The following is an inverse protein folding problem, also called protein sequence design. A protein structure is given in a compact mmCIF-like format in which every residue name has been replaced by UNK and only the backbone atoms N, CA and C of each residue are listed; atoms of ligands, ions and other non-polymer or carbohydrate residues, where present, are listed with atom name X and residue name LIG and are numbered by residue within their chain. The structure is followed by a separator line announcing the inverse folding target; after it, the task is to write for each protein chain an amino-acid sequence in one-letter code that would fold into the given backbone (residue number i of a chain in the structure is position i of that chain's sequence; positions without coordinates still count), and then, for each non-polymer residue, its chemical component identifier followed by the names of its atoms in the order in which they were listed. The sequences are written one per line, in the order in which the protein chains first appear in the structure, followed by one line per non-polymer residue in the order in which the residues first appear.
data_IF_489968483466
#
_entry.id   IF_489968483466
#
_cell.length_a   1.000
_cell.length_b   1.000
_cell.length_c   1.000
_cell.angle_alpha   90.00
_cell.angle_beta   90.00
_cell.angle_gamma   90.00
#
_symmetry.space_group_name_H-M   'P 1'
#
loop_
_entity.id
_entity.type
_entity.pdbx_description
1 polymer ?
#
# COMPACT_ATOMS: atom_id res chain seq x y z
N UNK A 1 0.16 -9.17 0.58
CA UNK A 1 0.21 -8.75 -0.77
C UNK A 1 -1.20 -9.07 -1.54
N UNK A 2 -2.19 -8.52 -2.08
CA UNK A 2 -3.26 -9.05 -2.82
C UNK A 2 -2.52 -9.13 -4.15
N UNK A 3 -3.11 -10.02 -5.17
CA UNK A 3 -2.78 -10.00 -6.23
C UNK A 3 -3.84 -11.03 -7.21
N UNK A 4 -3.82 -9.50 -8.37
CA UNK A 4 -4.62 -9.77 -9.63
C UNK A 4 -3.97 -9.87 -10.98
N UNK A 5 -5.17 -10.94 -11.62
CA UNK A 5 -4.61 -11.18 -12.83
C UNK A 5 -5.81 -11.05 -14.02
N UNK A 6 -5.65 -9.91 -14.60
CA UNK A 6 -6.33 -9.87 -15.90
C UNK A 6 -6.50 -10.88 -16.80
N UNK A 7 -7.34 -11.38 -17.34
CA UNK A 7 -7.20 -12.31 -19.07
C UNK A 7 -7.94 -11.58 -19.87
N UNK A 8 -7.62 -11.63 -21.41
CA UNK A 8 -8.54 -11.94 -22.20
C UNK A 8 -7.84 -12.81 -23.47
N UNK A 9 -8.26 -13.01 -24.75
CA UNK A 9 -8.16 -13.97 -25.33
C UNK A 9 -6.57 -13.83 -25.60
N UNK A 10 -5.82 -12.49 -26.44
CA UNK A 10 -4.29 -12.86 -26.62
C UNK A 10 -3.23 -12.59 -25.52
N UNK A 11 -3.98 -11.43 -24.78
CA UNK A 11 -2.95 -10.50 -23.49
C UNK A 11 -2.26 -9.34 -24.45
N UNK A 12 -2.43 -8.99 -25.12
CA UNK A 12 -2.16 -8.10 -26.31
C UNK A 12 -3.14 -6.95 -26.18
N UNK A 13 -4.07 -6.73 -25.58
CA UNK A 13 -5.10 -5.89 -25.91
C UNK A 13 -6.08 -5.48 -24.16
N UNK A 14 -7.12 -6.14 -24.48
CA UNK A 14 -8.08 -5.71 -22.99
C UNK A 14 -7.44 -5.90 -21.85
N UNK A 15 -7.14 -6.99 -21.75
CA UNK A 15 -6.52 -7.60 -20.53
C UNK A 15 -4.83 -6.67 -20.22
N UNK A 16 -3.79 -6.45 -21.24
CA UNK A 16 -2.70 -5.73 -20.80
C UNK A 16 -2.79 -4.16 -20.56
N UNK A 17 -3.77 -3.94 -21.05
CA UNK A 17 -4.63 -2.30 -20.98
C UNK A 17 -4.91 -2.21 -19.22
N UNK A 18 -6.09 -3.20 -19.24
CA UNK A 18 -6.61 -3.31 -17.83
C UNK A 18 -4.89 -3.34 -16.22
N UNK A 19 -3.81 -4.59 -16.98
CA UNK A 19 -3.03 -4.22 -16.04
C UNK A 19 -2.35 -2.60 -16.18
N UNK A 20 -2.07 -2.20 -16.70
CA UNK A 20 -1.35 -0.80 -17.25
C UNK A 20 -2.05 0.07 -16.00
N UNK A 21 -3.69 0.10 -16.65
CA UNK A 21 -4.86 1.23 -15.89
C UNK A 21 -4.38 0.86 -14.16
N UNK A 22 -4.68 0.13 -13.81
CA UNK A 22 -4.93 -0.63 -12.79
C UNK A 22 -3.35 0.09 -11.42
N UNK A 23 -2.07 -0.51 -12.42
CA UNK A 23 -1.55 -0.27 -11.86
C UNK A 23 -0.92 1.09 -11.65
N UNK A 24 -1.45 1.76 -12.64
CA UNK A 24 -0.94 3.70 -12.28
C UNK A 24 -1.76 4.39 -11.65
N UNK A 25 -3.45 3.51 -11.16
CA UNK A 25 -4.41 3.96 -10.43
C UNK A 25 -4.26 3.67 -9.06
N UNK A 26 -3.68 2.17 -8.79
CA UNK A 26 -2.91 1.68 -7.67
C UNK A 26 -2.03 2.66 -7.34
N UNK A 27 -0.77 3.29 -8.05
CA UNK A 27 0.26 4.30 -7.44
C UNK A 27 -0.53 5.49 -7.27
N UNK A 28 -1.48 6.11 -7.72
CA UNK A 28 -1.86 7.66 -7.30
C UNK A 28 -2.68 7.20 -6.52
N UNK A 29 -3.32 6.19 -5.90
CA UNK A 29 -4.06 6.40 -4.57
C UNK A 29 -3.39 5.57 -3.45
N UNK A 30 -2.14 5.47 -3.78
CA UNK A 30 -1.08 5.16 -2.54
C UNK A 30 -1.26 3.53 -2.22
N UNK A 31 -2.02 2.72 -2.67
CA UNK A 31 -2.34 1.77 -3.02
C UNK A 31 -1.01 0.55 -3.29
N UNK A 32 0.13 0.44 -2.41
CA UNK A 32 0.81 -0.30 -2.70
C UNK A 32 1.24 -2.38 -2.44
N UNK A 33 0.30 -2.59 -1.89
CA UNK A 33 -0.06 -3.77 -1.24
C UNK A 33 -0.70 -4.84 -2.25
N UNK A 34 -0.81 -4.52 -3.65
CA UNK A 34 -1.07 -5.10 -4.71
C UNK A 34 -0.26 -5.31 -5.76
N UNK A 35 -0.26 -6.79 -6.46
CA UNK A 35 0.25 -7.44 -7.48
C UNK A 35 -0.49 -7.25 -8.68
N UNK A 36 -0.53 -6.81 -9.35
CA UNK A 36 -1.21 -6.64 -10.59
C UNK A 36 -0.70 -7.20 -11.85
N UNK A 37 -1.10 -8.28 -12.54
CA UNK A 37 -0.63 -8.45 -13.57
C UNK A 37 -1.50 -9.24 -15.12
N UNK A 38 -1.32 -9.54 -15.54
CA UNK A 38 -2.10 -9.64 -17.41
C UNK A 38 -1.70 -10.92 -18.25
N UNK A 39 -2.81 -11.87 -18.55
CA UNK A 39 -1.84 -13.01 -19.48
C UNK A 39 -3.55 -13.50 -20.39
N UNK A 40 -2.88 -14.36 -21.15
CA UNK A 40 -3.80 -14.63 -22.32
C UNK A 40 -4.28 -15.87 -21.54
N UNK A 41 -5.61 -16.26 -22.24
CA UNK A 41 -5.86 -17.64 -22.34
C UNK A 41 -5.69 -18.55 -23.80
N UNK A 42 -5.25 -18.13 -24.55
CA UNK A 42 -4.94 -19.06 -25.89
C UNK A 42 -3.58 -18.66 -25.90
N UNK A 43 -2.64 -19.08 -26.93
CA UNK A 43 -1.16 -19.61 -27.31
C UNK A 43 -0.33 -18.34 -28.65
N UNK A 44 -2.30 -17.30 -28.93
CA UNK A 44 -1.75 -17.35 -30.17
C UNK A 44 -0.77 -15.88 -30.41
N UNK A 45 -0.31 -15.64 -29.64
CA UNK A 45 0.09 -14.27 -29.42
C UNK A 45 1.00 -14.12 -28.05
N UNK A 46 1.60 -15.18 -27.94
CA UNK A 46 2.51 -15.41 -26.73
C UNK A 46 3.89 -14.83 -27.25
N UNK A 47 4.58 -13.83 -26.61
CA UNK A 47 6.13 -13.28 -26.44
C UNK A 47 5.21 -11.76 -27.63
N UNK A 48 4.12 -11.55 -27.67
CA UNK A 48 4.07 -10.07 -28.52
C UNK A 48 3.41 -8.92 -27.62
N UNK A 49 4.00 -8.06 -27.87
CA UNK A 49 3.89 -6.34 -26.89
C UNK A 49 2.39 -6.27 -27.32
N UNK A 50 2.01 -5.02 -26.64
CA UNK A 50 0.49 -4.39 -26.12
C UNK A 50 0.29 -3.82 -27.54
N UNK A 51 -1.02 -4.34 -28.44
CA UNK A 51 -1.20 -4.05 -29.98
C UNK A 51 -0.81 -2.79 -30.33
N UNK A 52 -0.51 -1.92 -30.95
CA UNK A 52 -0.24 -0.38 -31.17
C UNK A 52 -1.66 0.21 -31.02
N UNK A 53 -2.55 -0.10 -31.56
CA UNK A 53 -3.62 0.94 -31.45
C UNK A 53 -4.63 1.12 -30.25
N UNK A 54 -4.03 0.08 -29.14
CA UNK A 54 -4.47 -0.03 -27.97
C UNK A 54 -3.20 0.95 -27.23
N UNK A 55 -2.06 0.89 -27.45
CA UNK A 55 -0.73 1.41 -26.69
C UNK A 55 -1.15 2.95 -27.22
N UNK A 56 -1.47 3.57 -28.54
CA UNK A 56 -2.23 4.70 -28.74
C UNK A 56 -3.10 5.26 -28.04
N UNK A 57 -4.30 4.31 -27.42
CA UNK A 57 -5.12 5.21 -26.69
C UNK A 57 -5.06 4.88 -25.10
N UNK A 58 -4.39 4.02 -24.72
CA UNK A 58 -3.56 3.95 -23.29
C UNK A 58 -2.49 5.57 -23.40
N UNK A 59 -1.60 5.57 -24.29
CA UNK A 59 -0.88 7.05 -24.09
C UNK A 59 -1.69 8.25 -24.20
N UNK A 60 -2.75 8.50 -25.19
CA UNK A 60 -3.88 9.71 -25.21
C UNK A 60 -4.57 9.99 -24.14
N UNK A 61 -4.20 8.89 -23.30
CA UNK A 61 -5.27 9.04 -21.75
C UNK A 61 -3.91 9.42 -20.31
N UNK A 62 -2.68 9.05 -21.00
CA UNK A 62 -1.92 9.39 -19.71
C UNK A 62 -1.21 8.27 -19.42
N UNK A 63 -1.85 6.86 -19.60
CA UNK A 63 -1.07 5.74 -19.26
C UNK A 63 0.20 5.62 -19.41
N UNK A 64 1.13 5.27 -18.84
CA UNK A 64 2.28 4.61 -19.18
C UNK A 64 1.74 2.86 -19.67
N UNK A 65 2.68 3.16 -20.87
CA UNK A 65 2.65 1.42 -21.61
C UNK A 65 4.72 0.93 -21.55
N UNK A 66 4.61 0.20 -20.32
CA UNK A 66 5.92 -0.45 -20.26
C UNK A 66 5.59 -1.57 -21.41
N UNK A 67 7.23 -2.19 -21.21
CA UNK A 67 7.59 -2.94 -22.36
C UNK A 67 6.70 -4.09 -21.79
N UNK A 68 5.87 -5.01 -22.84
CA UNK A 68 5.19 -6.12 -22.34
C UNK A 68 5.78 -7.25 -23.53
N UNK A 69 5.26 -8.47 -22.76
CA UNK A 69 5.55 -9.94 -23.71
C UNK A 69 3.86 -10.70 -23.19
N UNK A 70 3.46 -10.83 -23.83
CA UNK A 70 2.54 -11.90 -23.80
C UNK A 70 2.41 -13.17 -23.34
N UNK A 71 1.93 -13.95 -22.46
CA UNK A 71 2.08 -14.99 -21.63
C UNK A 71 0.83 -15.97 -21.60
N UNK A 72 0.73 -16.91 -21.66
CA UNK A 72 -0.77 -17.57 -21.50
C UNK A 72 -0.97 -18.00 -20.07
N UNK A 73 -1.90 -17.74 -19.63
CA UNK A 73 -2.05 -18.61 -18.27
C UNK A 73 -2.65 -19.69 -18.16
N UNK A 74 -1.83 -20.28 -16.48
CA UNK A 74 -1.96 -21.84 -16.48
C UNK A 74 -2.37 -22.39 -15.68
N UNK A 75 -2.76 -23.13 -15.05
CA UNK A 75 -3.54 -23.64 -13.66
C UNK A 75 -2.80 -23.31 -12.63
N UNK A 76 -1.65 -23.46 -12.57
CA UNK A 76 -0.88 -22.51 -11.40
C UNK A 76 -1.16 -21.38 -11.06
N UNK A 77 -1.89 -20.37 -11.92
CA UNK A 77 -2.13 -19.07 -11.70
C UNK A 77 -3.47 -18.96 -10.56
N UNK A 78 -4.25 -19.96 -10.91
CA UNK A 78 -5.53 -20.08 -9.73
C UNK A 78 -5.11 -20.04 -8.93
N UNK A 79 -4.01 -21.19 -7.79
CA UNK A 79 -3.64 -20.39 -6.59
C UNK A 79 -2.60 -19.31 -6.52
N UNK A 80 -1.57 -18.99 -7.19
CA UNK A 80 -1.37 -17.79 -6.96
C UNK A 80 -1.92 -16.66 -6.95
N UNK A 81 -3.02 -16.31 -7.70
CA UNK A 81 -3.98 -15.05 -7.69
C UNK A 81 -4.79 -15.00 -6.71
N UNK A 82 -5.16 -14.23 -6.39
CA UNK A 82 -6.36 -13.68 -5.50
C UNK A 82 -7.83 -13.07 -6.23
N UNK A 83 -7.56 -12.70 -7.41
CA UNK A 83 -8.37 -12.38 -7.90
C UNK A 83 -7.87 -12.65 -9.52
N UNK A 84 -8.95 -13.13 -10.32
CA UNK A 84 -9.06 -13.30 -11.76
C UNK A 84 -9.94 -13.39 -12.74
N UNK A 85 -9.60 -12.10 -13.62
CA UNK A 85 -10.89 -10.87 -13.86
C UNK A 85 -10.48 -11.25 -15.68
N UNK A 86 -11.30 -11.90 -16.44
CA UNK A 86 -11.67 -11.87 -17.44
C UNK A 86 -12.67 -10.52 -18.53
N UNK A 87 -12.62 -10.63 -19.64
CA UNK A 87 -12.76 -9.21 -20.03
C UNK A 87 -14.49 -9.71 -20.59
N UNK A 88 -14.92 -10.38 -21.06
CA UNK A 88 -15.87 -11.45 -21.97
C UNK A 88 -16.03 -12.53 -20.86
N UNK A 89 -17.41 -13.10 -21.37
CA UNK A 89 -17.56 -14.58 -21.00
C UNK A 89 -17.31 -15.95 -21.26
N UNK A 90 -16.64 -15.71 -23.03
CA UNK A 90 -15.48 -16.14 -23.50
C UNK A 90 -14.34 -16.67 -22.55
N UNK A 91 -13.42 -15.62 -22.13
CA UNK A 91 -12.75 -15.44 -21.08
C UNK A 91 -12.76 -16.54 -19.66
N UNK A 92 -13.76 -15.83 -19.28
CA UNK A 92 -14.58 -16.73 -17.54
C UNK A 92 -14.41 -18.26 -18.60
N UNK A 93 -15.20 -18.94 -19.32
CA UNK A 93 -15.19 -20.32 -19.94
C UNK A 93 -14.20 -20.80 -20.00
N UNK A 94 -12.78 -19.80 -20.49
CA UNK A 94 -12.23 -20.41 -20.97
C UNK A 94 -11.02 -20.50 -19.45
N UNK A 95 -10.75 -20.11 -18.73
CA UNK A 95 -10.58 -20.17 -17.24
C UNK A 95 -10.84 -21.11 -16.37
N UNK A 96 -12.33 -21.43 -16.49
CA UNK A 96 -12.83 -22.13 -15.93
C UNK A 96 -11.95 -23.84 -16.46
N UNK A 97 -12.09 -23.59 -17.58
CA UNK A 97 -11.79 -25.33 -18.38
C UNK A 97 -10.22 -25.07 -18.08
N UNK A 98 -8.90 -23.71 -17.81
CA UNK A 98 -7.51 -24.01 -17.72
C UNK A 98 -7.65 -24.43 -16.54
N UNK A 99 -8.15 -24.10 -15.40
CA UNK A 99 -7.87 -24.35 -14.16
C UNK A 99 -8.53 -25.75 -13.41
N UNK A 100 -9.56 -25.85 -14.15
CA UNK A 100 -10.45 -27.08 -13.86
C UNK A 100 -11.53 -26.86 -12.82
N UNK A 101 -12.05 -25.47 -12.94
CA UNK A 101 -13.28 -24.93 -12.44
C UNK A 101 -12.69 -23.42 -11.27
N UNK A 102 -13.90 -23.39 -10.79
CA UNK A 102 -13.85 -22.07 -9.99
C UNK A 102 -14.15 -22.51 -8.06
N UNK A 103 -13.43 -23.29 -7.68
CA UNK A 103 -14.29 -23.51 -6.10
C UNK A 103 -13.82 -22.64 -5.56
N UNK A 104 -13.11 -21.65 -5.05
CA UNK A 104 -12.97 -20.16 -4.36
C UNK A 104 -13.45 -19.16 -5.02
N UNK A 105 -14.33 -19.14 -5.96
CA UNK A 105 -15.09 -18.11 -6.63
C UNK A 105 -14.04 -16.70 -6.55
N UNK A 106 -12.82 -17.06 -7.45
CA UNK A 106 -12.14 -16.45 -7.78
C UNK A 106 -11.82 -15.57 -9.22
N UNK A 107 -13.19 -16.36 -10.10
CA UNK A 107 -13.28 -15.57 -11.60
C UNK A 107 -14.27 -14.82 -11.62
N UNK A 108 -14.36 -13.70 -12.11
CA UNK A 108 -15.20 -12.60 -12.02
C UNK A 108 -14.99 -11.66 -13.91
N UNK A 109 -16.26 -11.27 -14.60
CA UNK A 109 -16.20 -10.09 -15.15
C UNK A 109 -15.18 -8.69 -14.79
N UNK A 110 -14.83 -8.05 -15.75
CA UNK A 110 -14.18 -6.49 -14.99
C UNK A 110 -15.27 -5.54 -15.20
N UNK A 111 -16.35 -5.60 -15.59
CA UNK A 111 -17.23 -4.85 -15.24
C UNK A 111 -18.31 -4.87 -14.17
N UNK A 112 -18.17 -5.90 -13.87
CA UNK A 112 -18.89 -6.53 -12.34
C UNK A 112 -18.47 -5.84 -11.03
N UNK A 113 -17.23 -5.27 -11.06
CA UNK A 113 -16.70 -4.16 -10.31
C UNK A 113 -17.34 -3.10 -10.09
N UNK A 114 -17.66 -2.14 -11.71
CA UNK A 114 -17.87 -0.83 -11.83
C UNK A 114 -19.79 -1.20 -11.84
N UNK A 115 -19.90 -2.29 -10.90
CA UNK A 115 -21.44 -2.06 -11.10
C UNK A 115 -22.45 -2.59 -11.86
N UNK A 116 -22.17 -2.48 -12.96
CA UNK A 116 -22.34 -3.27 -14.39
C UNK A 116 -22.62 -5.11 -14.31
N UNK A 117 -23.04 -5.43 -13.58
CA UNK A 117 -23.02 -6.96 -13.12
C UNK A 117 -23.54 -8.03 -14.39
N UNK A 118 -22.34 -8.50 -15.13
CA UNK A 118 -22.96 -9.64 -16.46
C UNK A 118 -22.85 -8.92 -17.45
N UNK A 119 -22.26 -7.51 -17.78
CA UNK A 119 -21.51 -7.00 -18.95
C UNK A 119 -20.55 -7.30 -19.51
N UNK A 120 -20.17 -7.31 -20.62
CA UNK A 120 -18.89 -7.61 -21.08
C UNK A 120 -17.72 -6.38 -21.72
N UNK A 121 -16.47 -6.64 -21.68
CA UNK A 121 -15.73 -5.23 -22.24
C UNK A 121 -15.81 -5.41 -23.99
N UNK A 122 -16.35 -4.82 -24.57
CA UNK A 122 -16.30 -5.04 -26.09
C UNK A 122 -14.66 -5.34 -26.44
N UNK A 123 -14.99 -6.19 -27.33
CA UNK A 123 -13.64 -6.50 -28.01
C UNK A 123 -13.09 -5.61 -28.87
N UNK A 124 -12.05 -4.23 -28.71
CA UNK A 124 -11.71 -3.79 -29.94
C UNK A 124 -11.31 -4.48 -31.06
N UNK A 125 -11.12 -5.33 -31.41
CA UNK A 125 -10.59 -6.47 -32.34
C UNK A 125 -11.41 -6.21 -33.68
N UNK A 126 -12.61 -6.42 -32.73
CA UNK A 126 -13.96 -6.30 -33.87
C UNK A 126 -14.25 -5.12 -34.17
N UNK A 127 -15.01 -4.53 -33.29
CA UNK A 127 -15.40 -3.16 -32.89
C UNK A 127 -14.67 -2.08 -33.69
N UNK A 128 -12.85 -2.34 -33.47
CA UNK A 128 -12.09 -0.89 -34.06
C UNK A 128 -12.34 0.44 -32.78
N UNK A 129 -13.31 0.28 -31.70
CA UNK A 129 -13.49 1.21 -30.81
C UNK A 129 -12.25 1.02 -29.94
N UNK A 130 -10.80 1.24 -29.99
CA UNK A 130 -10.15 1.05 -29.06
C UNK A 130 -10.12 2.42 -27.35
N UNK A 131 -10.51 3.30 -27.61
CA UNK A 131 -10.97 4.24 -26.89
C UNK A 131 -12.02 3.66 -26.43
N UNK A 132 -13.49 3.23 -26.72
CA UNK A 132 -14.56 2.89 -26.08
C UNK A 132 -14.54 1.62 -25.06
N UNK A 133 -13.34 0.41 -25.43
CA UNK A 133 -13.35 -0.63 -24.54
C UNK A 133 -12.08 0.03 -23.40
N UNK A 134 -11.18 1.29 -23.49
CA UNK A 134 -10.13 1.29 -22.91
C UNK A 134 -11.21 1.97 -21.79
N UNK A 135 -12.54 2.96 -22.23
CA UNK A 135 -13.26 3.64 -21.04
C UNK A 135 -13.83 2.99 -20.07
N UNK A 136 -14.64 1.35 -20.93
CA UNK A 136 -14.97 0.40 -20.07
C UNK A 136 -13.78 -0.52 -18.73
N UNK A 137 -12.70 -0.70 -19.72
CA UNK A 137 -11.55 -1.12 -18.89
C UNK A 137 -11.52 -0.12 -17.30
N UNK A 138 -11.71 1.50 -17.88
CA UNK A 138 -10.83 2.05 -16.56
C UNK A 138 -12.37 2.33 -15.89
N UNK A 139 -13.33 2.16 -16.24
CA UNK A 139 -14.57 2.00 -15.51
C UNK A 139 -14.25 0.83 -14.11
N UNK A 140 -14.32 -0.48 -15.03
CA UNK A 140 -13.76 -1.54 -13.99
C UNK A 140 -12.51 -1.50 -13.20
N UNK A 141 -11.66 -0.96 -13.83
CA UNK A 141 -10.31 -0.72 -12.77
C UNK A 141 -10.77 0.87 -11.56
N UNK A 142 -11.35 1.19 -11.67
CA UNK A 142 -11.96 2.26 -10.52
C UNK A 142 -12.60 1.22 -9.56
N UNK A 143 -13.81 0.85 -10.03
CA UNK A 143 -14.84 0.04 -9.23
C UNK A 143 -13.95 -1.04 -8.23
N UNK A 144 -13.22 -2.21 -8.71
CA UNK A 144 -11.89 -2.64 -8.24
C UNK A 144 -11.46 -2.02 -7.62
N UNK A 145 -10.64 -0.99 -7.63
CA UNK A 145 -9.60 -0.14 -7.03
C UNK A 145 -10.71 0.19 -5.67
N UNK A 146 -11.67 1.11 -5.69
CA UNK A 146 -12.78 1.29 -4.32
C UNK A 146 -12.97 0.02 -3.68
N UNK A 147 -13.05 -1.45 -3.93
CA UNK A 147 -13.49 -2.54 -3.32
C UNK A 147 -11.97 -2.98 -2.33
N UNK A 148 -10.74 -2.97 -3.33
CA UNK A 148 -9.96 -2.91 -2.91
C UNK A 148 -9.37 -1.40 -1.37
N UNK A 149 -9.73 -0.14 -1.64
CA UNK A 149 -9.42 0.51 -0.55
C UNK A 149 -10.80 0.46 0.62
N UNK A 150 -11.85 -0.37 0.08
CA UNK A 150 -12.26 -0.78 1.41
C UNK A 150 -12.47 -1.37 1.91
N UNK A 151 -11.95 -2.46 1.47
CA UNK A 151 -11.22 -3.70 1.96
C UNK A 151 -9.97 -3.58 2.86
N UNK A 152 -8.86 -2.64 2.31
CA UNK A 152 -7.87 -2.05 3.39
C UNK A 152 -8.36 -1.28 4.23
N UNK A 153 -9.28 -0.43 3.95
CA UNK A 153 -9.87 0.55 5.14
C UNK A 153 -10.31 -0.32 6.20
N UNK A 154 -11.31 -1.70 6.08
CA UNK A 154 -11.73 -2.72 6.82
C UNK A 154 -10.76 -3.77 7.70
N UNK A 155 -9.66 -3.62 7.16
CA UNK A 155 -8.11 -4.65 7.63
C UNK A 155 -7.65 -3.60 9.02
N UNK A 156 -7.33 -4.12 9.84
CA UNK A 156 -6.72 -3.63 11.11
C UNK A 156 -5.27 -2.63 10.37
N UNK A 157 -4.61 -1.73 10.40
CA UNK A 157 -3.61 -1.22 9.79
C UNK A 157 -2.43 -1.46 11.36
N UNK A 158 -1.21 -2.09 10.94
CA UNK A 158 0.04 -1.75 11.92
C UNK A 158 0.90 -1.15 11.71
N UNK A 159 1.22 -0.13 12.50
CA UNK A 159 1.74 0.81 12.81
C UNK A 159 3.04 0.83 13.44
N UNK A 160 4.26 1.12 13.37
CA UNK A 160 5.36 0.87 14.11
C UNK A 160 5.39 2.26 14.39
N UNK A 161 5.81 2.51 15.78
CA UNK A 161 6.30 4.14 16.44
C UNK A 161 7.72 3.77 17.20
N UNK A 162 8.55 4.45 16.60
CA UNK A 162 9.92 4.71 17.02
C UNK A 162 10.47 5.86 17.56
N UNK A 163 11.37 5.89 17.87
CA UNK A 163 12.12 7.63 18.50
C UNK A 163 13.78 7.15 18.83
N UNK A 164 14.50 8.08 18.67
CA UNK A 164 15.86 8.12 19.46
C UNK A 164 16.80 7.09 18.80
N UNK A 165 16.58 6.70 17.67
CA UNK A 165 17.77 5.89 16.81
C UNK A 165 19.18 6.19 17.01
N UNK A 166 19.45 7.62 16.88
CA UNK A 166 20.80 8.14 17.12
C UNK A 166 21.46 7.78 16.31
N UNK A 167 21.75 7.65 15.12
CA UNK A 167 22.34 6.73 13.96
C UNK A 167 22.17 5.38 13.92
N UNK A 168 21.66 4.62 14.88
CA UNK A 168 21.56 3.48 14.99
C UNK A 168 20.60 2.83 14.72
N UNK A 169 19.73 2.53 13.27
CA UNK A 169 19.09 1.05 13.29
C UNK A 169 19.13 -0.29 13.77
N UNK A 170 18.78 -0.65 14.58
CA UNK A 170 19.21 -2.05 15.04
C UNK A 170 18.44 -2.99 13.83
N UNK A 171 18.87 -4.31 14.01
CA UNK A 171 18.11 -4.93 12.97
C UNK A 171 17.02 -5.86 13.35
N UNK A 172 17.23 -5.74 14.66
CA UNK A 172 15.83 -6.24 15.51
C UNK A 172 14.97 -5.09 15.60
N UNK A 173 15.25 -4.26 15.31
CA UNK A 173 14.14 -3.33 15.39
C UNK A 173 13.96 -3.31 13.69
N UNK A 174 14.16 -3.20 12.66
CA UNK A 174 14.15 -3.98 11.72
C UNK A 174 13.24 -5.00 11.49
N UNK A 175 13.72 -5.99 12.24
CA UNK A 175 12.41 -7.50 11.83
C UNK A 175 11.27 -7.37 12.50
N UNK A 176 11.36 -6.25 13.59
CA UNK A 176 9.85 -6.18 14.57
C UNK A 176 8.80 -5.29 13.71
N UNK A 177 9.04 -4.21 12.76
CA UNK A 177 8.57 -3.60 12.02
C UNK A 177 8.37 -4.56 10.49
N UNK A 178 8.86 -5.05 10.45
CA UNK A 178 8.47 -5.54 8.95
C UNK A 178 7.24 -6.45 7.93
N UNK A 179 6.07 -6.26 9.37
CA UNK A 179 4.74 -6.11 9.25
C UNK A 179 3.75 -5.13 9.80
N UNK A 180 4.72 -4.04 9.48
CA UNK A 180 3.94 -2.72 9.81
C UNK A 180 3.72 -2.07 8.28
N UNK A 181 2.80 -1.37 8.11
CA UNK A 181 2.71 -0.74 6.62
C UNK A 181 2.95 0.86 6.97
N UNK A 182 2.85 1.45 8.46
CA UNK A 182 3.18 2.62 8.78
C UNK A 182 4.16 2.63 9.63
N UNK A 183 4.90 3.45 9.28
CA UNK A 183 6.15 4.01 10.39
C UNK A 183 6.02 5.49 11.31
N UNK A 184 5.90 5.38 12.38
CA UNK A 184 6.13 7.14 12.92
C UNK A 184 7.24 7.06 13.51
N UNK A 185 7.81 7.95 13.26
CA UNK A 185 9.37 8.11 13.57
C UNK A 185 9.43 9.71 14.42
N UNK A 186 9.52 9.77 16.01
CA UNK A 186 9.34 10.82 16.44
C UNK A 186 10.80 11.85 16.78
N UNK A 187 11.59 11.39 16.31
CA UNK A 187 12.94 12.26 16.23
C UNK A 187 14.24 12.08 16.77
N UNK A 188 15.37 12.63 16.87
CA UNK A 188 16.41 12.11 17.19
C UNK A 188 17.08 11.32 16.68
N UNK A 189 16.81 10.73 14.73
CA UNK A 189 17.04 10.09 14.00
C UNK A 189 19.24 10.36 13.54
N UNK A 190 19.16 11.29 13.25
CA UNK A 190 20.91 11.83 13.18
C UNK A 190 21.80 11.38 12.16
N UNK A 191 20.93 10.46 10.95
CA UNK A 191 21.49 9.94 10.08
C UNK A 191 20.08 9.98 8.81
N UNK A 192 20.14 10.19 8.10
CA UNK A 192 19.08 10.15 6.64
C UNK A 192 19.70 8.85 6.17
N UNK A 193 19.83 7.79 5.91
CA UNK A 193 20.26 6.86 5.59
C UNK A 193 18.76 5.81 6.92
N UNK A 194 18.78 6.02 7.60
CA UNK A 194 18.19 5.44 8.43
C UNK A 194 17.06 5.84 8.00
N UNK A 195 16.40 7.01 7.79
CA UNK A 195 15.24 6.84 7.30
C UNK A 195 15.14 6.09 5.78
N UNK A 196 15.75 6.46 4.79
CA UNK A 196 15.93 5.51 3.65
C UNK A 196 15.68 4.26 3.69
N UNK A 197 16.30 3.60 4.75
CA UNK A 197 16.40 2.41 5.01
C UNK A 197 15.00 2.01 5.54
N UNK A 198 14.53 2.70 6.70
CA UNK A 198 12.99 3.00 7.11
C UNK A 198 11.52 2.32 6.15
N UNK A 199 11.90 3.61 4.78
CA UNK A 199 11.24 3.78 3.48
C UNK A 199 10.65 2.29 3.06
N UNK A 200 11.82 1.49 2.89
CA UNK A 200 11.90 0.03 2.33
C UNK A 200 10.80 -0.44 2.67
N UNK A 201 10.69 -0.29 4.28
CA UNK A 201 8.98 -1.48 4.80
C UNK A 201 7.87 -0.59 5.12
N UNK A 202 8.01 0.90 4.88
CA UNK A 202 6.74 0.86 4.57
C UNK A 202 6.44 2.66 4.72
N UNK A 203 5.33 3.47 4.85
CA UNK A 203 4.80 4.69 4.84
C UNK A 203 5.55 5.14 6.03
N UNK A 204 6.40 6.29 6.18
CA UNK A 204 7.11 7.02 7.33
C UNK A 204 6.55 8.22 7.47
N UNK A 205 6.10 8.59 8.64
CA UNK A 205 6.23 9.99 9.26
C UNK A 205 7.04 10.25 10.64
N UNK A 206 8.18 11.13 9.70
CA UNK A 206 8.76 11.96 10.74
C UNK A 206 8.81 13.14 10.93
N UNK A 207 9.49 13.28 12.43
CA UNK A 207 9.73 14.80 12.80
C UNK A 207 10.95 14.89 13.07
N UNK A 208 11.69 16.09 13.12
CA UNK A 208 12.92 16.10 13.87
C UNK A 208 13.07 16.26 14.81
N UNK A 209 13.63 15.55 16.02
CA UNK A 209 14.69 15.96 17.22
C UNK A 209 15.76 16.99 17.16
N UNK A 210 16.06 17.59 18.72
CA UNK A 210 17.01 18.57 18.47
C UNK A 210 18.36 18.10 18.24
N UNK A 211 18.96 16.37 18.31
CA UNK A 211 19.65 16.43 17.45
C UNK A 211 20.05 16.31 15.97
N UNK A 212 19.07 16.33 15.18
CA UNK A 212 18.60 16.54 14.31
C UNK A 212 19.41 17.72 12.93
N UNK A 213 18.61 19.01 13.77
CA UNK A 213 19.21 20.56 13.54
C UNK A 213 20.24 20.88 12.99
N UNK A 214 21.08 20.00 13.16
CA UNK A 214 22.52 20.29 12.54
C UNK A 214 23.17 19.17 11.51
N UNK A 215 22.32 18.04 10.86
CA UNK A 215 21.80 17.26 10.03
C UNK A 215 21.28 17.65 8.86
N UNK A 216 22.50 17.50 7.54
CA UNK A 216 21.80 17.34 6.29
C UNK A 216 20.76 16.46 6.32
N UNK A 217 19.59 16.90 5.05
CA UNK A 217 18.58 16.12 4.87
C UNK A 217 17.73 16.32 5.99
N UNK A 218 18.21 16.09 7.23
CA UNK A 218 16.98 16.21 8.52
C UNK A 218 16.18 17.17 9.28
N UNK A 219 17.36 18.36 9.15
CA UNK A 219 16.87 19.41 9.39
C UNK A 219 15.93 20.28 9.01
N UNK A 220 15.50 20.07 7.39
CA UNK A 220 14.17 20.59 7.01
C UNK A 220 13.04 19.35 7.41
N UNK A 221 12.92 18.26 8.38
CA UNK A 221 11.94 17.74 8.60
C UNK A 221 10.77 18.98 9.38
N UNK A 222 9.81 18.70 9.43
CA UNK A 222 8.53 19.14 10.59
C UNK A 222 9.12 19.10 11.99
N UNK A 223 9.47 19.86 12.75
CA UNK A 223 9.37 20.13 14.21
C UNK A 223 7.92 18.93 14.33
N UNK A 224 6.91 19.28 13.90
CA UNK A 224 5.44 19.04 14.69
C UNK A 224 4.81 18.66 13.19
N UNK A 225 4.04 17.16 13.58
CA UNK A 225 3.09 16.88 12.28
C UNK A 225 1.95 17.04 13.21
N UNK A 226 0.58 17.26 12.28
CA UNK A 226 -0.62 16.51 12.20
C UNK A 226 -1.01 15.86 11.34
N UNK A 227 -1.23 14.23 11.05
CA UNK A 227 -1.81 13.35 10.08
C UNK A 227 -2.66 12.94 10.60
N UNK A 228 -3.08 11.51 9.59
CA UNK A 228 -4.22 10.78 10.05
C UNK A 228 -3.72 9.63 9.36
N UNK A 229 -4.00 8.46 10.17
CA UNK A 229 -4.17 6.58 9.16
C UNK A 229 -4.90 6.00 9.76
N UNK A 230 -5.63 5.86 8.64
CA UNK A 230 -6.69 4.52 9.31
C UNK A 230 -7.86 5.11 10.02
N UNK A 231 -8.11 6.69 10.03
CA UNK A 231 -9.45 7.58 10.74
C UNK A 231 -9.00 7.45 11.72
N UNK A 232 -7.88 7.64 12.29
CA UNK A 232 -6.93 8.06 13.64
C UNK A 232 -6.20 9.26 13.20
N UNK A 233 -6.52 10.12 13.79
CA UNK A 233 -5.66 11.58 14.20
C UNK A 233 -4.85 11.40 14.87
N UNK A 234 -3.44 11.85 14.29
CA UNK A 234 -2.24 11.61 15.41
C UNK A 234 -1.89 13.29 15.11
N UNK A 235 -0.87 13.74 16.09
CA UNK A 235 -0.21 14.55 16.84
C UNK A 235 1.14 14.25 17.01
N UNK A 236 2.49 14.45 16.17
CA UNK A 236 3.64 14.01 16.33
C UNK A 236 4.60 15.17 16.81
N UNK A 237 5.61 15.28 18.10
CA UNK A 237 6.46 16.21 18.05
C UNK A 237 7.81 15.30 18.57
N UNK A 238 8.89 15.82 18.61
CA UNK A 238 10.04 15.11 19.17
C UNK A 238 9.86 15.41 21.20
N UNK A 239 9.78 16.87 21.55
CA UNK A 239 9.74 17.29 23.14
C UNK A 239 8.15 17.37 23.03
N UNK A 240 7.75 16.40 24.12
CA UNK A 240 6.31 16.87 24.93
C UNK A 240 5.72 18.50 25.10
N UNK A 241 7.25 19.12 25.29
CA UNK A 241 6.90 20.67 25.71
C UNK A 241 6.12 21.70 24.71
N UNK A 242 6.62 20.14 23.17
CA UNK A 242 6.30 21.22 21.96
C UNK A 242 4.88 20.56 21.65
N UNK A 243 3.76 20.24 22.55
CA UNK A 243 2.44 19.96 22.11
C UNK A 243 2.00 21.50 22.46
N UNK A 244 0.94 21.55 21.48
CA UNK A 244 0.07 22.95 21.19
C UNK A 244 -1.00 22.42 22.42
N UNK A 245 -1.64 23.96 23.07
CA UNK A 245 -2.96 23.88 23.67
C UNK A 245 -4.42 23.01 23.25
N UNK A 246 -4.18 23.61 21.80
CA UNK A 246 -5.02 23.12 21.02
C UNK A 246 -4.76 21.53 20.44
N UNK A 247 -5.84 20.72 21.34
CA UNK A 247 -5.78 19.27 20.41
C UNK A 247 -6.96 18.62 19.83
N UNK A 248 -8.08 19.68 19.22
CA UNK A 248 -9.30 19.32 18.65
C UNK A 248 -9.09 18.05 18.05
N UNK A 249 -9.79 17.15 17.74
CA UNK A 249 -9.91 16.21 16.82
C UNK A 249 -8.82 15.08 17.61
N UNK A 250 -7.50 15.45 17.73
CA UNK A 250 -6.41 14.58 17.82
C UNK A 250 -6.90 13.26 18.75
N UNK A 251 -6.75 12.23 18.34
CA UNK A 251 -6.60 11.51 19.20
C UNK A 251 -5.53 10.40 19.25
N UNK A 252 -4.26 10.66 19.31
CA UNK A 252 -2.89 9.92 19.28
C UNK A 252 -2.13 11.22 19.44
N UNK A 253 -1.11 10.97 20.65
CA UNK A 253 0.00 12.00 20.39
C UNK A 253 1.40 11.56 20.65
N UNK A 254 2.40 11.66 19.80
CA UNK A 254 3.25 10.56 19.91
C UNK A 254 4.45 11.79 19.97
N UNK A 255 5.41 11.82 21.02
CA UNK A 255 6.82 11.99 21.62
C UNK A 255 7.67 10.95 21.97
N UNK A 256 8.98 11.71 21.50
CA UNK A 256 10.37 11.03 22.21
C UNK A 256 11.32 11.48 23.53
N UNK A 257 12.34 11.86 22.93
CA UNK A 257 13.03 13.03 23.99
C UNK A 257 13.52 12.38 25.22
N UNK A 258 12.80 11.75 25.74
CA UNK A 258 12.39 11.06 27.24
C UNK A 258 13.71 9.68 27.21
N UNK A 259 13.54 9.40 26.16
CA UNK A 259 14.28 7.83 25.98
C UNK A 259 13.54 6.44 26.98
N UNK A 260 12.53 7.49 27.68
CA UNK A 260 11.69 6.16 28.30
C UNK A 260 9.97 5.97 27.77
N UNK A 261 10.06 4.58 27.90
CA UNK A 261 8.34 4.37 27.43
C UNK A 261 7.55 4.64 28.20
N UNK A 262 6.44 5.48 27.56
CA UNK A 262 5.28 5.77 28.30
C UNK A 262 3.97 5.48 27.37
N UNK A 263 2.91 5.25 27.84
CA UNK A 263 2.16 5.35 27.16
C UNK A 263 0.49 5.39 28.45
N UNK A 264 -0.02 6.81 28.21
CA UNK A 264 -1.07 7.12 29.35
C UNK A 264 -2.10 7.55 28.35
N UNK A 265 -3.40 7.71 28.69
CA UNK A 265 -4.73 8.19 28.36
C UNK A 265 -4.85 9.32 29.19
N UNK A 266 -5.24 10.55 28.64
CA UNK A 266 -4.85 11.65 29.60
C UNK A 266 -6.13 12.30 28.27
N UNK A 267 -7.45 12.90 29.04
CA UNK A 267 -8.09 13.42 28.46
C UNK A 267 -9.22 12.99 27.31
N UNK A 268 -8.79 11.64 27.41
CA UNK A 268 -9.44 10.56 26.64
C UNK A 268 -8.80 10.79 24.77
N UNK A 269 -7.57 10.83 25.18
CA UNK A 269 -6.37 10.50 24.45
C UNK A 269 -4.95 9.93 24.22
N UNK A 270 -4.92 8.96 23.57
CA UNK A 270 -3.40 8.59 24.15
C UNK A 270 -2.25 9.08 23.79
N UNK A 271 -1.57 8.97 24.72
CA UNK A 271 -0.10 10.07 24.72
C UNK A 271 1.03 8.97 24.61
N UNK A 272 1.36 8.82 23.48
CA UNK A 272 2.36 7.69 24.14
C UNK A 272 3.88 8.36 23.54
N UNK A 273 4.89 7.61 24.04
CA UNK A 273 6.53 8.10 24.17
C UNK A 273 6.81 6.46 23.49
N UNK A 274 7.45 6.17 22.44
CA UNK A 274 7.82 4.62 22.28
C UNK A 274 9.21 4.13 22.62
N UNK A 275 9.77 5.13 23.27
CA UNK A 275 11.58 4.55 24.16
C UNK A 275 12.45 5.31 23.12
N UNK A 276 13.63 5.32 23.34
CA UNK A 276 14.73 4.64 22.45
C UNK A 276 15.01 3.21 21.60
N UNK A 277 15.28 3.30 20.62
CA UNK A 277 15.30 2.06 19.66
C UNK A 277 16.88 1.84 19.07
N UNK A 278 17.43 3.04 19.45
CA UNK A 278 18.97 2.82 19.24
C UNK A 278 19.95 2.43 20.09
N UNK A 279 20.09 3.41 20.96
CA UNK A 279 20.82 2.79 22.35
C UNK A 279 20.28 3.09 23.82
N UNK A 280 20.49 2.22 24.65
CA UNK A 280 19.84 2.24 25.92
C UNK A 280 20.53 3.35 26.53
N UNK A 281 20.37 4.33 26.89
CA UNK A 281 20.41 5.49 27.97
C UNK A 281 20.28 5.19 29.59
N UNK A 282 20.97 5.81 30.33
CA UNK A 282 19.79 5.75 31.38
C UNK A 282 20.07 4.26 32.52
N UNK A 283 20.22 3.57 31.58
CA UNK A 283 19.68 1.89 32.36
C UNK A 283 18.53 1.27 31.60
N UNK A 284 18.44 2.56 30.99
CA UNK A 284 16.71 2.33 30.07
C UNK A 284 16.61 0.80 29.14
N UNK A 285 15.63 0.34 28.90
CA UNK A 285 15.41 -0.64 27.91
C UNK A 285 15.36 0.21 26.44
N UNK A 286 15.69 -0.67 25.33
CA UNK A 286 15.96 -0.76 23.89
C UNK A 286 14.23 -0.68 24.29
N UNK A 287 13.29 0.35 23.49
CA UNK A 287 11.94 -0.41 23.11
C UNK A 287 11.65 0.51 21.82
N UNK A 288 10.45 0.03 21.38
CA UNK A 288 9.47 0.72 20.41
C UNK A 288 7.84 0.27 20.44
N UNK A 289 7.14 0.60 20.03
CA UNK A 289 5.41 0.26 20.17
C UNK A 289 5.44 0.23 19.14
N UNK A 290 4.44 -0.85 18.81
CA UNK A 290 3.68 -1.00 17.58
C UNK A 290 1.80 -0.69 18.18
N UNK A 291 1.28 -0.28 17.49
CA UNK A 291 -0.21 -0.01 17.54
C UNK A 291 -0.90 -0.85 16.07
N UNK A 292 -2.30 -1.52 16.45
CA UNK A 292 -3.08 -1.23 15.58
C UNK A 292 -4.42 -1.08 15.45
N UNK A 293 -4.36 -0.28 14.29
CA UNK A 293 -5.42 0.69 13.70
C UNK A 293 -6.37 -0.04 13.12
N UNK A 294 -8.01 0.70 13.46
CA UNK A 294 -9.38 0.25 12.34
C UNK A 294 -9.94 1.16 12.40
N UNK A 295 -10.79 1.80 11.40
CA UNK A 295 -12.05 2.48 11.13
C UNK A 295 -11.69 3.98 12.47
N UNK A 296 -10.79 4.32 12.75
CA UNK A 296 -10.34 5.48 13.25
C UNK A 296 -10.31 5.43 14.92
N UNK A 297 -10.43 4.35 15.31
CA UNK A 297 -9.94 3.69 16.31
C UNK A 297 -8.55 3.19 16.56
N UNK A 298 -8.00 2.91 17.74
CA UNK A 298 -6.57 2.67 18.47
C UNK A 298 -7.48 1.07 18.94
N UNK A 299 -7.09 -0.34 18.30
CA UNK A 299 -7.12 -1.45 18.67
C UNK A 299 -6.37 -2.20 19.97
N UNK A 300 -5.46 -1.83 19.58
CA UNK A 300 -4.29 -1.98 20.75
C UNK A 300 -2.90 -1.16 20.96
N UNK A 301 -2.45 -0.66 21.41
CA UNK A 301 -0.72 -0.13 22.01
C UNK A 301 0.11 -1.95 22.36
N UNK A 302 1.10 -1.63 21.97
CA UNK A 302 1.87 -2.61 22.56
C UNK A 302 3.52 -2.53 22.33
N UNK A 303 4.07 -2.29 23.71
CA UNK A 303 5.50 -2.02 24.21
C UNK A 303 6.26 -3.51 23.68
N UNK A 304 7.44 -3.15 22.84
CA UNK A 304 8.03 -3.77 22.12
C UNK A 304 9.52 -4.00 22.77
N UNK A 305 10.35 -4.60 23.41
CA UNK A 305 11.77 -4.65 24.01
C UNK A 305 12.67 -5.41 23.08
N UNK A 306 13.55 -4.76 22.38
CA UNK A 306 14.98 -5.12 21.83
C UNK A 306 16.13 -5.89 22.92
N UNK A 307 15.93 -7.30 22.62
CA UNK A 307 17.32 -7.63 23.44
C UNK A 307 18.81 -6.70 22.96
N UNK A 308 19.15 -6.68 24.05
CA UNK A 308 20.79 -6.14 23.58
C UNK A 308 21.54 -7.19 23.08
#
# INVERSE_FOLDING_TARGET
MLKILFICHGNICRSAAAEAVLKQMCREEGILQVEVSSAAATREEIGNDIYPPMKKALAARGYACPPHAARQTTRGDYERYDYLIGMDYENLSDMKRIYGGDPLHRISLLRDWAGEAGQEIDDPWYTRDFQGALGQIEAGCRGLLRSLAKQESGRPVQVAVLSDTHGLLRRDVVAEIRDCTHILHAGDIVKETDLDELRLYGSIWAVRGNNDLWQDGLRDLAGLLRFEIAGVKFLMTHDERDVPRNLEGIQAVICGHTHRYSEEMIDGRLWLNPGSCGRARFGGEITLAKMKLQEGKILSVRKIIIQD
#
